data_IF_713379436004
#
_entry.id   IF_713379436004
#
_cell.length_a   1.000
_cell.length_b   1.000
_cell.length_c   1.000
_cell.angle_alpha   90.00
_cell.angle_beta   90.00
_cell.angle_gamma   90.00
#
_symmetry.space_group_name_H-M   'P 1'
#
loop_
_entity.id
_entity.type
_entity.pdbx_description
1 polymer ?
#
# COMPACT_ATOMS: atom_id res chain seq x y z
N UNK A 1 -15.40 -15.70 43.40
CA UNK A 1 -13.69 -15.64 42.91
C UNK A 1 -14.18 -15.60 41.76
N UNK A 2 -13.59 -14.93 40.84
CA UNK A 2 -13.24 -14.60 39.52
C UNK A 2 -12.51 -15.42 38.66
N UNK A 3 -12.79 -15.57 36.92
CA UNK A 3 -11.91 -15.83 35.96
C UNK A 3 -12.62 -17.37 35.17
N UNK A 4 -13.03 -16.92 33.83
CA UNK A 4 -12.37 -16.43 33.29
C UNK A 4 -12.47 -17.10 32.42
N UNK A 5 -12.50 -17.77 30.98
CA UNK A 5 -12.27 -17.58 29.69
C UNK A 5 -10.86 -18.40 29.32
N UNK A 6 -11.30 -19.63 28.09
CA UNK A 6 -10.55 -20.17 27.12
C UNK A 6 -11.04 -20.54 25.72
N UNK A 7 -11.07 -19.09 25.29
CA UNK A 7 -11.54 -19.44 23.61
C UNK A 7 -10.23 -19.51 22.71
N UNK A 8 -10.58 -20.86 22.05
CA UNK A 8 -9.72 -20.89 20.82
C UNK A 8 -8.66 -19.71 20.41
N UNK A 9 -7.60 -20.55 19.36
CA UNK A 9 -6.79 -19.39 18.87
C UNK A 9 -6.78 -18.85 17.42
N UNK A 10 -6.84 -17.32 17.82
CA UNK A 10 -7.08 -16.86 16.48
C UNK A 10 -6.00 -16.54 16.13
N UNK A 11 -5.45 -17.22 14.73
CA UNK A 11 -3.97 -17.02 13.81
C UNK A 11 -4.70 -15.77 13.34
N UNK A 12 -4.66 -15.04 13.52
CA UNK A 12 -4.57 -13.28 12.46
C UNK A 12 -3.92 -13.04 11.51
N UNK A 13 -4.10 -14.07 10.28
CA UNK A 13 -3.17 -14.13 8.65
C UNK A 13 -4.04 -12.52 8.17
N UNK A 14 -4.01 -11.93 8.68
CA UNK A 14 -4.68 -10.74 8.11
C UNK A 14 -3.56 -9.41 8.47
N UNK A 15 -2.86 -9.84 9.98
CA UNK A 15 -2.13 -9.31 10.44
C UNK A 15 -0.60 -9.76 10.40
N UNK A 16 -0.68 -10.66 9.29
CA UNK A 16 1.27 -11.40 9.52
C UNK A 16 0.55 -12.49 7.79
N UNK A 17 0.75 -11.43 6.59
CA UNK A 17 0.97 -12.89 5.80
C UNK A 17 2.55 -12.97 5.46
N UNK A 18 2.82 -14.43 5.90
CA UNK A 18 4.39 -14.28 5.68
C UNK A 18 4.66 -14.91 4.22
N UNK A 19 4.24 -13.85 3.24
CA UNK A 19 4.66 -14.63 1.77
C UNK A 19 4.24 -13.38 0.67
N UNK A 20 4.84 -12.27 0.72
CA UNK A 20 5.48 -11.15 0.29
C UNK A 20 6.66 -11.75 -0.67
N UNK A 21 6.61 -13.04 -1.23
CA UNK A 21 8.13 -14.33 -1.49
C UNK A 21 8.70 -13.06 -2.37
N UNK A 22 9.85 -13.83 -2.62
CA UNK A 22 10.98 -13.84 -3.79
C UNK A 22 10.06 -14.32 -4.64
N UNK A 23 10.99 -13.67 -6.00
CA UNK A 23 10.61 -14.08 -7.30
C UNK A 23 10.50 -12.20 -7.91
N UNK A 24 11.38 -11.76 -8.28
CA UNK A 24 11.15 -10.58 -9.82
C UNK A 24 10.32 -9.76 -10.21
N UNK A 25 9.17 -9.44 -9.51
CA UNK A 25 8.08 -9.01 -9.88
C UNK A 25 7.45 -7.79 -8.50
N UNK A 26 7.52 -6.60 -8.69
CA UNK A 26 7.56 -5.88 -8.04
C UNK A 26 6.37 -5.54 -7.51
N UNK A 27 6.04 -5.04 -6.25
CA UNK A 27 4.38 -4.59 -5.48
C UNK A 27 3.75 -4.43 -6.54
N UNK A 28 3.73 -3.12 -6.91
CA UNK A 28 3.08 -1.86 -7.92
C UNK A 28 2.49 -3.31 -8.77
N UNK A 29 3.44 -4.11 -9.69
CA UNK A 29 2.91 -4.47 -10.69
C UNK A 29 1.71 -5.94 -10.55
N UNK A 30 1.65 -6.06 -9.04
CA UNK A 30 0.94 -7.10 -8.93
C UNK A 30 -0.12 -6.47 -8.52
N UNK A 31 -0.27 -5.20 -8.09
CA UNK A 31 -1.20 -4.52 -7.23
C UNK A 31 -2.16 -4.18 -8.57
N UNK A 32 -1.01 -3.54 -9.70
CA UNK A 32 -1.86 -3.10 -11.01
C UNK A 32 -2.46 -4.34 -11.87
N UNK A 33 -1.68 -5.36 -11.84
CA UNK A 33 -2.79 -6.65 -12.13
C UNK A 33 -3.85 -6.82 -11.81
N UNK A 34 -3.77 -6.58 -9.84
CA UNK A 34 -5.20 -6.86 -9.42
C UNK A 34 -5.99 -6.03 -9.48
N UNK A 35 -6.06 -4.74 -10.45
CA UNK A 35 -7.41 -3.51 -10.43
C UNK A 35 -7.44 -3.20 -11.40
N UNK A 36 -8.94 -2.72 -11.83
CA UNK A 36 -9.32 -2.23 -13.17
C UNK A 36 -8.52 -1.21 -13.25
N UNK A 37 -8.32 -0.78 -14.54
CA UNK A 37 -7.52 0.87 -14.95
C UNK A 37 -8.09 2.01 -14.30
N UNK A 38 -9.22 2.15 -14.17
CA UNK A 38 -9.82 3.60 -13.22
C UNK A 38 -9.13 3.48 -12.37
N UNK A 39 -9.21 2.13 -10.74
CA UNK A 39 -8.86 2.11 -9.69
C UNK A 39 -7.47 1.69 -9.57
N UNK A 40 -6.80 1.58 -10.44
CA UNK A 40 -5.23 1.66 -10.46
C UNK A 40 -4.99 3.11 -10.84
N UNK A 41 -5.43 3.84 -11.57
CA UNK A 41 -5.60 5.44 -11.58
C UNK A 41 -6.27 5.96 -10.31
N UNK A 42 -7.00 5.68 -9.38
CA UNK A 42 -7.30 6.16 -8.30
C UNK A 42 -6.44 6.06 -7.41
N UNK A 43 -5.96 4.95 -7.11
CA UNK A 43 -4.75 4.58 -6.03
C UNK A 43 -3.90 5.23 -5.90
N UNK A 44 -3.08 5.24 -7.35
CA UNK A 44 -1.83 6.20 -7.65
C UNK A 44 -2.24 7.62 -7.06
N UNK A 45 -3.64 8.41 -7.86
CA UNK A 45 -3.86 9.53 -7.77
C UNK A 45 -4.10 9.71 -5.99
N UNK A 46 -4.66 8.80 -4.99
CA UNK A 46 -4.45 8.77 -3.99
C UNK A 46 -3.15 8.81 -2.89
N UNK A 47 -2.34 8.03 -3.71
CA UNK A 47 -0.98 8.17 -3.10
C UNK A 47 -0.19 8.93 -3.33
N UNK A 48 -0.42 9.73 -4.25
CA UNK A 48 0.01 11.09 -4.67
C UNK A 48 -0.26 12.31 -3.81
N UNK A 49 -1.53 12.39 -3.82
CA UNK A 49 -2.11 13.47 -2.70
C UNK A 49 -1.68 13.14 -1.44
N UNK A 50 -1.44 11.94 -0.98
CA UNK A 50 -1.25 11.40 0.54
C UNK A 50 0.42 12.14 0.58
N UNK A 51 1.25 11.22 -0.47
CA UNK A 51 2.75 11.98 -0.35
C UNK A 51 2.63 13.75 -0.81
N UNK A 52 2.56 14.15 -1.07
CA UNK A 52 1.87 15.88 -1.06
C UNK A 52 1.75 16.38 -0.05
N UNK A 53 0.58 15.52 0.81
CA UNK A 53 0.02 16.95 2.00
C UNK A 53 1.49 15.91 2.71
N UNK A 54 1.88 14.80 3.02
CA UNK A 54 2.51 14.49 4.30
C UNK A 54 4.07 15.26 4.19
N UNK A 55 4.79 15.60 3.04
CA UNK A 55 5.78 16.45 2.57
C UNK A 55 6.34 17.43 3.57
N UNK A 56 5.43 18.34 4.31
CA UNK A 56 5.70 19.69 5.52
C UNK A 56 5.82 19.25 6.75
N UNK A 57 5.48 17.63 6.47
CA UNK A 57 5.41 17.46 8.05
C UNK A 57 6.52 15.85 8.66
N UNK A 58 6.91 15.18 6.88
CA UNK A 58 7.81 13.92 7.67
C UNK A 58 8.68 13.55 6.48
N UNK A 59 8.38 14.12 5.18
CA UNK A 59 9.34 12.81 4.15
C UNK A 59 9.55 14.20 3.39
N UNK A 60 9.82 15.71 3.36
CA UNK A 60 10.44 16.29 2.41
C UNK A 60 10.17 16.21 1.06
N UNK A 61 11.03 16.84 0.29
CA UNK A 61 11.41 16.36 -1.05
C UNK A 61 11.48 14.79 -1.65
N UNK A 62 11.63 13.46 -0.71
CA UNK A 62 11.30 12.52 -0.62
C UNK A 62 10.06 12.21 -1.11
N UNK A 63 8.92 12.69 -0.51
CA UNK A 63 7.39 12.38 -0.50
C UNK A 63 6.99 13.24 -1.83
N UNK A 64 7.84 14.26 -2.11
CA UNK A 64 7.18 15.10 -3.84
C UNK A 64 8.03 13.94 -4.63
N UNK A 65 8.90 13.30 -4.77
CA UNK A 65 9.73 12.27 -5.60
C UNK A 65 8.82 10.83 -6.00
N UNK A 66 8.37 10.92 -4.78
CA UNK A 66 7.04 9.54 -4.56
C UNK A 66 6.09 9.69 -5.04
N UNK A 67 5.54 11.00 -4.81
CA UNK A 67 4.09 11.84 -5.22
C UNK A 67 4.32 11.64 -6.96
N UNK A 68 5.25 12.43 -7.44
CA UNK A 68 5.88 12.35 -9.00
C UNK A 68 5.57 11.08 -9.90
N UNK A 69 6.68 10.38 -8.46
CA UNK A 69 6.79 8.34 -9.11
C UNK A 69 5.06 7.99 -9.21
N UNK A 70 4.41 8.18 -8.38
CA UNK A 70 2.95 7.69 -8.95
C UNK A 70 2.41 8.32 -10.00
N UNK A 71 1.94 9.45 -9.88
CA UNK A 71 1.71 10.15 -10.96
C UNK A 71 2.55 10.15 -12.51
N UNK A 72 3.39 9.44 -12.96
CA UNK A 72 3.99 9.41 -13.83
C UNK A 72 3.43 8.02 -14.57
N UNK A 73 3.52 7.01 -13.19
CA UNK A 73 3.27 5.37 -13.75
C UNK A 73 1.87 5.91 -14.65
N UNK A 74 1.01 6.64 -14.18
CA UNK A 74 -0.82 6.63 -14.78
C UNK A 74 -0.48 7.48 -15.98
N UNK A 75 0.06 8.30 -16.27
CA UNK A 75 0.26 9.36 -16.99
C UNK A 75 0.97 8.97 -18.65
N UNK A 76 1.69 7.77 -18.11
CA UNK A 76 2.70 6.57 -19.19
C UNK A 76 1.56 6.07 -19.66
N UNK A 77 0.28 5.45 -19.46
CA UNK A 77 -0.50 4.23 -19.39
C UNK A 77 -1.75 5.09 -20.67
#
# INVERSE_FOLDING_TARGET
MLNGEGAEPAEDVVNHPAHYTKGGIECIDAIRSALTPEEFRGYCKGNAIKYSWRERHKGGNEDLKKASWYLTKISEE
#
